data_IF_833144605761
#
_entry.id   IF_833144605761
#
_cell.length_a   1.000
_cell.length_b   1.000
_cell.length_c   1.000
_cell.angle_alpha   90.00
_cell.angle_beta   90.00
_cell.angle_gamma   90.00
#
_symmetry.space_group_name_H-M   'P 1'
#
loop_
_entity.id
_entity.type
_entity.pdbx_description
1 polymer ?
#
# COMPACT_ATOMS: atom_id res chain seq x y z
N UNK A 1 67.74 -2.10 29.80
CA UNK A 1 69.15 -2.73 30.66
C UNK A 1 69.15 -4.22 29.87
N UNK A 2 70.61 -4.71 29.26
CA UNK A 2 71.20 -5.26 28.59
C UNK A 2 70.68 -5.70 27.20
N UNK A 3 71.49 -5.63 26.08
CA UNK A 3 71.61 -6.93 25.22
C UNK A 3 72.68 -7.59 25.50
N UNK A 4 73.30 -9.01 25.77
CA UNK A 4 73.98 -9.45 24.17
C UNK A 4 73.33 -10.73 23.30
N UNK A 5 74.28 -11.22 21.97
CA UNK A 5 75.48 -11.28 21.46
C UNK A 5 75.34 -12.14 19.94
N UNK A 6 76.00 -11.53 19.67
CA UNK A 6 75.96 -12.19 18.10
C UNK A 6 77.25 -13.17 18.12
N UNK A 7 76.76 -14.30 17.02
CA UNK A 7 77.54 -15.73 16.95
C UNK A 7 77.92 -15.36 15.65
N UNK A 8 79.41 -15.05 15.40
CA UNK A 8 79.96 -15.35 14.29
C UNK A 8 80.53 -17.07 14.12
N UNK A 9 80.16 -17.17 12.40
CA UNK A 9 80.31 -18.68 11.98
C UNK A 9 80.92 -18.30 10.80
N UNK A 10 82.40 -19.24 10.78
CA UNK A 10 83.23 -19.16 9.86
C UNK A 10 82.87 -19.52 8.03
N UNK A 11 83.83 -18.72 7.45
CA UNK A 11 83.88 -18.65 6.07
C UNK A 11 84.65 -19.75 5.40
N UNK A 12 83.54 -21.20 5.17
CA UNK A 12 84.87 -22.05 4.07
C UNK A 12 84.63 -21.35 2.78
N UNK A 13 85.98 -22.04 2.45
CA UNK A 13 86.09 -21.99 1.05
C UNK A 13 85.71 -23.25 0.16
N UNK A 14 84.91 -22.90 -0.80
CA UNK A 14 84.51 -24.56 -1.84
C UNK A 14 84.98 -23.56 -3.23
N UNK A 15 86.02 -24.86 -3.67
CA UNK A 15 86.28 -24.56 -5.09
C UNK A 15 85.39 -24.30 -6.26
N UNK A 16 85.92 -23.63 -7.18
CA UNK A 16 84.81 -23.91 -8.23
C UNK A 16 85.43 -25.03 -9.38
N UNK A 17 84.41 -26.00 -9.45
CA UNK A 17 84.69 -26.88 -10.74
C UNK A 17 83.27 -26.66 -11.41
N UNK A 18 84.30 -25.97 -12.86
CA UNK A 18 83.35 -25.68 -13.97
C UNK A 18 83.21 -27.29 -14.91
N UNK A 19 82.13 -27.57 -14.65
CA UNK A 19 81.32 -28.72 -15.34
C UNK A 19 80.75 -28.14 -16.86
N UNK A 20 81.52 -28.34 -17.82
CA UNK A 20 81.23 -27.79 -19.27
C UNK A 20 79.88 -28.53 -19.48
N UNK A 21 78.74 -27.67 -19.29
CA UNK A 21 77.15 -28.53 -19.91
C UNK A 21 77.21 -28.91 -21.51
N UNK A 22 77.23 -30.38 -22.09
CA UNK A 22 76.96 -30.27 -23.42
C UNK A 22 75.82 -29.68 -23.67
N UNK A 23 75.31 -29.20 -25.64
CA UNK A 23 74.81 -28.64 -26.34
C UNK A 23 73.03 -29.84 -26.22
N UNK A 24 73.00 -31.03 -25.79
CA UNK A 24 71.89 -31.01 -25.47
C UNK A 24 71.10 -31.24 -24.25
N UNK A 25 71.68 -30.31 -23.12
CA UNK A 25 71.35 -29.92 -21.44
C UNK A 25 70.58 -28.85 -21.75
N UNK A 26 71.10 -27.99 -23.07
CA UNK A 26 70.18 -26.78 -23.21
C UNK A 26 69.04 -26.85 -23.59
N UNK A 27 69.25 -27.78 -24.64
CA UNK A 27 67.75 -28.11 -25.63
C UNK A 27 66.98 -28.79 -25.00
N UNK A 28 67.17 -29.80 -23.73
CA UNK A 28 66.04 -30.31 -22.62
C UNK A 28 65.56 -29.09 -22.03
N UNK A 29 66.27 -28.33 -21.58
CA UNK A 29 65.56 -27.36 -20.21
C UNK A 29 64.73 -26.11 -21.21
N UNK A 30 65.61 -25.52 -21.98
CA UNK A 30 64.61 -24.73 -23.12
C UNK A 30 62.92 -25.37 -23.14
N UNK A 31 63.11 -26.91 -24.05
CA UNK A 31 61.64 -27.65 -24.54
C UNK A 31 61.13 -27.66 -22.76
N UNK A 32 61.39 -27.67 -21.95
CA UNK A 32 60.57 -27.75 -20.59
C UNK A 32 59.83 -26.34 -19.59
N UNK A 33 60.47 -25.23 -20.32
CA UNK A 33 60.38 -24.15 -19.81
C UNK A 33 58.95 -23.09 -20.78
N UNK A 34 59.29 -23.45 -22.27
CA UNK A 34 58.54 -23.40 -23.41
C UNK A 34 57.11 -24.12 -22.83
N UNK A 35 57.57 -25.80 -22.62
CA UNK A 35 55.92 -26.60 -22.38
C UNK A 35 55.14 -25.79 -21.14
N UNK A 36 56.32 -25.35 -20.19
CA UNK A 36 55.32 -25.01 -18.23
C UNK A 36 54.75 -23.25 -18.83
N UNK A 37 55.40 -22.78 -19.87
CA UNK A 37 54.89 -21.14 -20.37
C UNK A 37 53.33 -21.49 -20.73
N UNK A 38 53.18 -22.72 -22.02
CA UNK A 38 52.16 -22.76 -22.90
C UNK A 38 51.34 -23.61 -21.75
N UNK A 39 51.62 -23.90 -20.73
CA UNK A 39 50.21 -24.64 -19.83
C UNK A 39 49.44 -23.94 -18.84
N UNK A 40 50.15 -22.91 -18.37
CA UNK A 40 50.37 -21.82 -17.94
C UNK A 40 49.56 -20.62 -18.10
N UNK A 41 49.51 -20.29 -19.74
CA UNK A 41 48.76 -19.69 -20.50
C UNK A 41 47.38 -20.27 -21.17
N UNK A 42 47.90 -21.23 -21.12
CA UNK A 42 45.80 -22.06 -21.17
C UNK A 42 44.88 -22.29 -19.77
N UNK A 43 45.94 -22.67 -18.75
CA UNK A 43 44.97 -22.20 -17.40
C UNK A 43 44.55 -20.78 -17.36
N UNK A 44 45.29 -19.81 -17.61
CA UNK A 44 44.90 -18.80 -17.52
C UNK A 44 43.39 -18.25 -18.27
N UNK A 45 43.63 -18.49 -19.45
CA UNK A 45 42.97 -18.36 -20.34
C UNK A 45 41.22 -19.46 -20.27
N UNK A 46 41.37 -20.54 -19.17
CA UNK A 46 40.55 -21.30 -19.02
C UNK A 46 39.84 -20.75 -17.87
N UNK A 47 40.54 -20.66 -16.77
CA UNK A 47 40.14 -19.93 -15.82
C UNK A 47 39.29 -18.16 -15.77
N UNK A 48 40.02 -17.48 -17.19
CA UNK A 48 39.47 -16.42 -17.60
C UNK A 48 38.06 -16.71 -17.90
N UNK A 49 37.84 -17.75 -19.40
CA UNK A 49 36.85 -18.31 -19.60
C UNK A 49 35.27 -18.45 -18.52
N UNK A 50 36.16 -19.31 -17.66
CA UNK A 50 34.69 -19.87 -16.25
C UNK A 50 34.67 -18.61 -15.49
N UNK A 51 35.50 -17.56 -15.24
CA UNK A 51 35.20 -16.65 -14.43
C UNK A 51 34.06 -15.75 -15.40
N UNK A 52 34.31 -15.72 -16.64
CA UNK A 52 33.61 -14.83 -17.49
C UNK A 52 31.93 -15.29 -18.01
N UNK A 53 32.16 -16.81 -18.19
CA UNK A 53 30.58 -17.70 -18.21
C UNK A 53 29.88 -17.51 -16.99
N UNK A 54 30.38 -17.60 -15.44
CA UNK A 54 29.72 -17.20 -14.28
C UNK A 54 29.66 -16.07 -13.80
N UNK A 55 30.27 -14.74 -14.34
CA UNK A 55 29.53 -14.04 -14.82
C UNK A 55 28.29 -13.47 -15.62
N UNK A 56 28.25 -14.08 -16.60
CA UNK A 56 27.71 -14.00 -17.75
C UNK A 56 26.63 -14.78 -16.97
N UNK A 57 26.31 -15.92 -16.55
CA UNK A 57 25.01 -16.41 -15.94
C UNK A 57 24.74 -15.94 -14.58
N UNK A 58 25.48 -15.07 -14.13
CA UNK A 58 24.75 -14.41 -12.90
C UNK A 58 24.15 -12.93 -13.55
N UNK A 59 25.00 -12.70 -14.41
CA UNK A 59 23.95 -11.83 -15.04
C UNK A 59 22.36 -11.97 -15.67
N UNK A 60 22.51 -13.07 -16.22
CA UNK A 60 21.14 -13.74 -16.98
C UNK A 60 20.57 -14.80 -15.77
N UNK A 61 20.82 -14.73 -14.06
CA UNK A 61 19.73 -14.88 -13.17
C UNK A 61 18.94 -14.24 -13.29
N UNK A 62 17.24 -14.38 -13.47
CA UNK A 62 16.54 -13.86 -12.98
C UNK A 62 16.39 -13.01 -11.99
N UNK A 63 17.06 -11.56 -11.76
CA UNK A 63 16.91 -10.96 -10.35
C UNK A 63 15.57 -10.82 -9.68
N UNK A 64 15.44 -11.65 -8.57
CA UNK A 64 13.87 -11.86 -7.85
C UNK A 64 13.97 -10.09 -7.56
N UNK A 65 12.89 -9.59 -8.71
CA UNK A 65 12.34 -8.43 -8.69
C UNK A 65 11.57 -8.80 -7.56
N UNK A 66 12.09 -7.43 -6.53
CA UNK A 66 11.47 -6.79 -5.35
C UNK A 66 10.13 -6.62 -5.24
N UNK A 67 9.22 -6.47 -4.11
CA UNK A 67 8.24 -6.55 -4.52
C UNK A 67 7.63 -5.00 -5.19
N UNK A 68 6.67 -5.11 -5.87
CA UNK A 68 5.88 -4.07 -6.68
C UNK A 68 5.31 -3.58 -5.74
N UNK A 69 4.76 -1.92 -5.71
CA UNK A 69 3.95 -0.95 -4.76
C UNK A 69 2.84 -0.48 -5.71
N UNK A 70 2.18 -0.36 -5.11
CA UNK A 70 0.49 0.47 -5.04
C UNK A 70 0.34 1.53 -3.93
N UNK A 71 -0.02 2.93 -4.45
CA UNK A 71 -0.30 3.52 -3.01
C UNK A 71 -2.04 4.29 -3.65
N UNK A 72 -2.69 3.45 -2.24
CA UNK A 72 -4.02 4.00 -2.65
C UNK A 72 -4.57 4.98 -1.54
N UNK A 73 -4.97 6.39 -2.29
CA UNK A 73 -5.19 7.46 -0.97
C UNK A 73 -6.82 7.11 -0.83
N UNK A 74 -7.49 6.47 0.33
CA UNK A 74 -8.85 6.38 0.35
C UNK A 74 -9.67 7.60 0.84
N UNK A 75 -10.22 8.58 0.56
CA UNK A 75 -10.39 9.79 1.29
C UNK A 75 -12.00 9.73 1.57
N UNK A 76 -12.07 9.42 2.55
CA UNK A 76 -13.42 9.38 3.25
C UNK A 76 -13.74 10.36 3.94
N UNK A 77 -14.85 10.64 4.06
CA UNK A 77 -15.83 11.47 5.01
C UNK A 77 -15.29 12.01 6.02
N UNK A 78 -14.56 11.50 6.96
CA UNK A 78 -14.36 11.47 8.32
C UNK A 78 -12.82 11.95 8.50
N UNK A 79 -11.63 11.27 7.33
CA UNK A 79 -10.23 11.78 6.95
C UNK A 79 -9.99 11.22 5.88
N UNK A 80 -9.20 11.39 5.78
CA UNK A 80 -7.88 10.22 4.33
C UNK A 80 -7.18 9.26 4.76
N UNK A 81 -7.25 8.17 4.20
CA UNK A 81 -5.85 7.75 4.62
C UNK A 81 -4.85 6.51 3.42
N UNK A 82 -3.94 6.81 3.45
CA UNK A 82 -2.60 6.38 2.29
C UNK A 82 -2.63 5.01 3.02
N UNK A 83 -2.71 4.24 1.99
CA UNK A 83 -2.02 2.57 1.80
C UNK A 83 -0.99 2.56 0.86
N UNK A 84 -0.10 1.89 1.23
CA UNK A 84 0.94 1.74 0.56
C UNK A 84 1.19 0.16 0.54
N UNK A 85 0.53 -0.51 -0.45
CA UNK A 85 0.51 -1.82 -0.96
C UNK A 85 1.80 -2.44 -1.45
N UNK A 86 2.12 -3.49 -1.05
CA UNK A 86 3.51 -4.55 -1.28
C UNK A 86 3.15 -5.44 -1.79
N UNK A 87 3.05 -6.17 -2.99
CA UNK A 87 2.92 -6.83 -3.46
C UNK A 87 3.62 -7.47 -4.47
N UNK A 88 3.88 -9.04 -4.65
CA UNK A 88 4.25 -9.73 -5.57
C UNK A 88 3.41 -10.12 -7.31
N UNK A 89 3.91 -9.73 -8.44
CA UNK A 89 2.83 -10.01 -9.32
C UNK A 89 3.02 -11.45 -9.45
N UNK A 90 1.74 -11.89 -10.33
CA UNK A 90 1.28 -13.42 -10.50
C UNK A 90 -0.31 -13.27 -10.84
N UNK A 91 -0.86 -14.04 -11.40
CA UNK A 91 -2.02 -14.84 -11.98
C UNK A 91 -2.88 -13.71 -11.04
N UNK A 92 -2.63 -14.03 -9.66
CA UNK A 92 -3.74 -13.34 -8.45
C UNK A 92 -2.20 -12.48 -7.53
N UNK A 93 -2.31 -11.30 -7.89
CA UNK A 93 -1.02 -10.67 -6.88
C UNK A 93 -1.22 -10.63 -5.55
N UNK A 94 0.09 -11.58 -4.68
CA UNK A 94 0.06 -12.11 -3.92
C UNK A 94 0.47 -10.39 -2.66
N UNK A 95 0.14 -9.98 -1.99
CA UNK A 95 0.04 -9.35 -0.45
C UNK A 95 0.83 -9.50 0.26
N UNK A 96 2.08 -8.56 0.50
CA UNK A 96 3.27 -8.61 1.20
C UNK A 96 2.76 -7.65 2.53
N UNK A 97 1.66 -8.41 3.12
CA UNK A 97 1.41 -8.06 4.70
C UNK A 97 2.10 -7.31 5.58
N UNK A 98 3.76 -7.88 5.62
CA UNK A 98 4.78 -7.42 6.34
C UNK A 98 5.41 -5.68 5.74
N UNK A 99 4.82 -5.61 4.39
CA UNK A 99 5.07 -4.07 3.85
C UNK A 99 3.75 -3.05 3.67
N UNK A 100 3.05 -3.75 3.73
CA UNK A 100 2.05 -2.81 3.28
C UNK A 100 1.81 -2.15 4.66
N UNK A 101 1.25 -0.90 4.79
CA UNK A 101 1.34 0.20 5.54
C UNK A 101 0.09 0.89 5.48
N UNK A 102 -0.25 1.52 6.00
CA UNK A 102 -1.30 2.67 6.03
C UNK A 102 -0.80 3.96 7.05
N UNK A 103 -1.31 4.98 6.80
CA UNK A 103 -0.92 6.37 7.71
C UNK A 103 -2.56 7.16 6.95
N UNK A 104 -3.38 7.61 8.58
CA UNK A 104 -4.47 8.19 8.59
C UNK A 104 -4.03 9.96 8.62
N UNK A 105 -5.06 10.41 8.24
CA UNK A 105 -5.35 12.32 8.01
C UNK A 105 -6.16 12.69 8.31
N UNK A 106 -7.00 13.62 9.06
CA UNK A 106 -7.64 14.46 9.27
C UNK A 106 -7.26 15.86 9.21
N UNK A 107 -8.56 16.57 8.80
CA UNK A 107 -10.12 15.98 8.58
C UNK A 107 -10.23 15.46 7.06
N UNK A 108 -11.08 15.08 6.77
CA UNK A 108 -11.85 14.40 5.33
C UNK A 108 -11.70 15.81 4.39
N UNK A 109 -11.54 14.97 3.34
CA UNK A 109 -11.24 16.32 2.04
C UNK A 109 -12.97 16.85 1.83
N UNK A 110 -13.58 16.31 2.80
CA UNK A 110 -15.41 17.40 2.60
C UNK A 110 -15.24 18.49 3.16
N UNK A 111 -14.25 19.04 4.18
CA UNK A 111 -13.87 19.77 5.28
C UNK A 111 -13.74 20.83 4.45
N UNK A 112 -13.05 20.78 3.01
CA UNK A 112 -12.64 21.89 2.41
C UNK A 112 -13.31 22.32 1.55
N UNK A 113 -14.84 22.13 1.83
CA UNK A 113 -16.00 22.52 0.83
C UNK A 113 -15.98 24.08 0.49
N UNK A 114 -15.15 25.19 1.77
CA UNK A 114 -15.20 26.43 1.74
C UNK A 114 -13.72 26.97 1.36
N UNK A 115 -13.06 26.05 0.89
CA UNK A 115 -11.82 26.83 0.33
C UNK A 115 -11.27 25.32 -0.03
N UNK A 116 -11.65 25.12 -1.31
CA UNK A 116 -11.15 23.54 -2.06
C UNK A 116 -9.64 23.66 -2.28
N UNK A 117 -9.07 24.53 -2.92
CA UNK A 117 -7.28 24.80 -2.83
C UNK A 117 -6.72 24.68 -1.50
N UNK A 118 -7.01 24.47 -0.57
CA UNK A 118 -6.21 23.85 0.34
C UNK A 118 -6.42 22.01 0.50
N UNK A 119 -7.35 21.68 -0.13
CA UNK A 119 -7.66 20.34 -0.11
C UNK A 119 -6.22 19.36 -0.31
N UNK A 120 -5.80 19.71 -1.31
CA UNK A 120 -4.28 19.25 -1.82
C UNK A 120 -3.10 19.19 -0.59
N UNK A 121 -3.05 20.42 -0.09
CA UNK A 121 -2.05 20.21 0.99
C UNK A 121 -1.96 19.19 2.59
N UNK A 122 -3.93 18.97 2.71
CA UNK A 122 -3.90 18.31 3.36
C UNK A 122 -4.08 16.89 3.46
N UNK A 123 -3.53 16.24 1.98
CA UNK A 123 -2.58 14.99 1.53
C UNK A 123 -1.43 14.88 1.48
N UNK A 124 -0.27 15.82 1.95
CA UNK A 124 1.08 16.37 1.45
C UNK A 124 1.45 15.09 2.73
N UNK A 125 0.72 15.15 3.60
CA UNK A 125 1.74 14.14 5.09
C UNK A 125 1.29 12.73 4.60
N UNK A 126 0.36 12.19 3.79
CA UNK A 126 -0.03 10.79 3.26
C UNK A 126 0.91 10.45 2.12
N UNK A 127 0.80 11.41 1.03
CA UNK A 127 2.07 11.66 0.39
C UNK A 127 3.20 10.98 0.05
N UNK A 128 4.06 12.09 1.19
CA UNK A 128 5.30 12.08 2.18
C UNK A 128 5.30 10.17 2.74
N UNK A 129 4.50 10.23 3.58
CA UNK A 129 4.70 8.83 4.40
C UNK A 129 4.89 8.06 2.94
N UNK A 130 3.66 7.55 1.91
CA UNK A 130 3.97 6.80 0.64
C UNK A 130 5.70 6.99 0.21
N UNK A 131 6.25 7.86 0.11
CA UNK A 131 7.41 8.06 -0.71
C UNK A 131 8.26 7.58 0.16
N UNK A 132 8.64 7.56 1.31
CA UNK A 132 9.34 7.22 2.41
C UNK A 132 8.88 5.33 2.57
N UNK A 133 8.35 5.15 1.86
CA UNK A 133 7.68 3.37 2.12
C UNK A 133 8.12 2.71 1.00
N UNK A 134 8.09 3.27 0.07
CA UNK A 134 8.05 3.28 -1.47
C UNK A 134 9.57 2.93 -1.63
N UNK A 135 10.57 1.64 -2.33
CA UNK A 135 11.91 2.15 -2.97
C UNK A 135 11.92 2.92 -3.45
N UNK A 136 13.19 3.85 -3.27
CA UNK A 136 13.53 4.86 -4.47
C UNK A 136 13.61 4.72 -5.75
N UNK A 137 13.93 3.06 -6.57
CA UNK A 137 14.21 3.30 -8.04
C UNK A 137 12.51 2.70 -8.31
N UNK A 138 12.09 2.56 -7.24
CA UNK A 138 10.47 1.92 -7.61
C UNK A 138 9.27 3.16 -7.56
N UNK A 139 9.41 4.56 -7.46
CA UNK A 139 8.63 5.51 -7.71
C UNK A 139 7.59 6.00 -8.21
N UNK A 140 8.56 5.83 -9.63
CA UNK A 140 7.93 6.42 -11.04
C UNK A 140 7.30 5.09 -11.92
N UNK A 141 7.54 3.93 -10.97
CA UNK A 141 6.84 2.88 -11.60
C UNK A 141 5.13 2.32 -10.65
N UNK A 142 5.35 2.73 -9.63
CA UNK A 142 4.44 3.33 -8.87
C UNK A 142 2.97 4.18 -8.72
N UNK A 143 2.27 3.33 -9.34
CA UNK A 143 0.51 4.16 -9.08
C UNK A 143 0.14 4.43 -7.59
N UNK A 144 -0.40 6.12 -7.95
CA UNK A 144 -0.71 6.73 -6.72
C UNK A 144 -2.35 6.86 -7.79
N UNK A 145 -3.46 6.64 -6.69
CA UNK A 145 -4.87 6.45 -6.94
C UNK A 145 -5.34 7.33 -5.85
N UNK A 146 -6.36 8.39 -5.95
CA UNK A 146 -7.13 8.42 -5.02
C UNK A 146 -8.95 8.44 -5.03
N UNK A 147 -9.53 7.98 -4.36
CA UNK A 147 -10.60 7.68 -4.40
C UNK A 147 -11.41 8.35 -3.41
N UNK A 148 -12.02 9.12 -3.52
CA UNK A 148 -13.05 9.89 -2.59
C UNK A 148 -14.23 9.78 -2.83
N UNK A 149 -15.04 9.18 -1.84
CA UNK A 149 -16.05 8.47 -1.38
C UNK A 149 -17.00 9.37 -0.80
N UNK A 150 -17.97 8.76 0.23
CA UNK A 150 -19.30 9.46 0.36
C UNK A 150 -19.12 11.30 1.34
N UNK A 151 -17.99 11.48 1.93
CA UNK A 151 -17.67 12.89 1.82
C UNK A 151 -18.03 13.77 0.84
N UNK A 152 -17.56 13.57 -0.34
CA UNK A 152 -17.57 14.44 -1.57
C UNK A 152 -18.61 14.04 -2.26
N UNK A 153 -19.31 12.80 -2.26
CA UNK A 153 -20.59 12.53 -2.78
C UNK A 153 -21.93 13.72 -2.24
N UNK A 154 -21.67 14.09 -0.92
CA UNK A 154 -22.57 14.90 -0.40
C UNK A 154 -22.46 16.05 -1.04
N UNK A 155 -21.17 16.80 -1.51
CA UNK A 155 -20.92 18.38 -2.39
C UNK A 155 -21.65 18.01 -3.24
N UNK A 156 -21.73 19.31 -3.44
CA UNK A 156 -22.39 19.81 -4.99
C UNK A 156 -20.86 19.45 -6.35
N UNK A 157 -21.48 18.64 -7.32
CA UNK A 157 -20.14 18.85 -8.40
C UNK A 157 -18.97 19.23 -8.30
N UNK A 158 -19.25 20.92 -8.52
CA UNK A 158 -18.44 21.80 -8.44
C UNK A 158 -17.15 22.11 -7.70
N UNK A 159 -17.75 22.30 -6.16
CA UNK A 159 -17.16 21.87 -5.26
C UNK A 159 -15.97 21.28 -5.03
N UNK A 160 -16.89 19.61 -5.26
CA UNK A 160 -16.04 18.47 -5.27
C UNK A 160 -14.72 18.27 -6.35
N UNK A 161 -15.37 18.78 -7.61
CA UNK A 161 -14.00 19.04 -8.49
C UNK A 161 -13.37 19.63 -8.44
N UNK A 162 -13.43 20.61 -7.59
CA UNK A 162 -12.40 22.21 -7.40
C UNK A 162 -11.31 21.51 -6.28
N UNK A 163 -11.53 20.35 -5.42
CA UNK A 163 -11.29 19.98 -3.60
C UNK A 163 -10.23 18.88 -4.89
N UNK A 164 -11.03 17.60 -5.99
CA UNK A 164 -10.36 16.80 -6.46
C UNK A 164 -8.87 17.54 -7.69
N UNK A 165 -9.59 18.26 -8.32
CA UNK A 165 -8.25 19.48 -8.77
C UNK A 165 -7.10 20.03 -8.22
N UNK A 166 -7.33 20.13 -6.72
CA UNK A 166 -5.89 20.62 -5.52
C UNK A 166 -5.19 19.60 -5.08
N UNK A 167 -6.03 18.67 -5.17
CA UNK A 167 -5.19 16.88 -5.23
C UNK A 167 -4.45 16.44 -6.07
N UNK A 168 -5.08 16.79 -7.21
CA UNK A 168 -4.40 16.18 -8.62
C UNK A 168 -3.14 17.19 -8.81
N UNK A 169 -3.01 18.35 -8.23
CA UNK A 169 -1.96 19.42 -8.28
C UNK A 169 -0.96 18.50 -7.70
N UNK A 170 -1.21 18.21 -6.20
CA UNK A 170 0.14 17.83 -5.28
C UNK A 170 0.54 16.44 -5.90
N UNK A 171 -0.50 15.25 -6.35
CA UNK A 171 -0.10 14.44 -6.99
C UNK A 171 0.32 14.50 -8.10
N UNK A 172 0.04 15.08 -9.07
CA UNK A 172 0.89 15.65 -10.75
C UNK A 172 2.69 15.42 -10.17
N UNK A 173 3.18 16.29 -8.84
CA UNK A 173 4.63 16.55 -8.54
C UNK A 173 5.15 15.67 -7.28
N UNK A 174 4.49 14.41 -6.92
CA UNK A 174 4.58 13.48 -6.11
C UNK A 174 5.78 12.84 -6.94
N UNK A 175 6.42 12.30 -7.89
CA UNK A 175 6.95 11.32 -8.08
C UNK A 175 6.52 9.84 -8.50
N UNK A 176 5.38 10.10 -7.92
CA UNK A 176 4.55 8.68 -8.22
C UNK A 176 3.97 9.05 -9.84
N UNK A 177 3.38 7.88 -10.93
CA UNK A 177 3.15 7.38 -11.37
C UNK A 177 1.24 7.95 -11.10
N UNK A 178 1.06 9.05 -11.97
CA UNK A 178 -0.37 9.39 -11.47
C UNK A 178 -0.98 10.00 -13.29
N UNK A 179 -2.51 9.57 -13.08
CA UNK A 179 -3.03 9.99 -13.77
C UNK A 179 -4.00 11.26 -13.60
N UNK A 180 -4.59 12.09 -14.42
CA UNK A 180 -5.65 12.95 -13.64
C UNK A 180 -7.05 12.42 -13.63
N UNK A 181 -7.41 10.95 -13.88
CA UNK A 181 -8.47 10.18 -13.79
C UNK A 181 -8.48 8.90 -12.68
N UNK A 182 -7.50 9.23 -12.27
CA UNK A 182 -7.16 8.27 -11.36
C UNK A 182 -7.24 9.30 -9.80
N UNK A 183 -7.61 10.11 -9.65
CA UNK A 183 -8.10 11.08 -8.53
C UNK A 183 -9.62 11.40 -9.26
N UNK A 184 -10.49 10.75 -8.71
CA UNK A 184 -12.16 10.51 -8.37
C UNK A 184 -12.59 10.64 -7.63
N UNK A 185 -14.48 10.88 -7.66
CA UNK A 185 -15.12 10.53 -6.72
C UNK A 185 -15.58 8.87 -6.99
N UNK A 186 -15.35 7.93 -6.47
CA UNK A 186 -15.90 7.03 -6.58
C UNK A 186 -17.69 6.28 -6.26
N UNK A 187 -18.10 5.62 -6.95
CA UNK A 187 -20.01 5.84 -7.07
C UNK A 187 -20.36 5.23 -5.74
N UNK A 188 -21.09 4.80 -4.63
CA UNK A 188 -21.28 3.63 -3.44
C UNK A 188 -21.36 2.88 -3.52
N UNK A 189 -21.83 2.28 -4.99
CA UNK A 189 -21.51 0.57 -5.43
C UNK A 189 -20.26 -0.01 -6.12
N UNK A 190 -19.45 0.82 -6.59
CA UNK A 190 -17.76 0.95 -6.34
C UNK A 190 -17.26 0.27 -5.12
N UNK A 191 -17.51 1.50 -4.39
CA UNK A 191 -16.80 1.39 -2.92
C UNK A 191 -17.65 0.10 -2.39
N UNK A 192 -18.62 -0.06 -2.05
CA UNK A 192 -18.97 -1.32 -1.58
C UNK A 192 -18.38 -2.69 -2.52
N UNK A 193 -18.23 -2.78 -3.96
CA UNK A 193 -17.66 -4.03 -4.62
C UNK A 193 -16.35 -3.81 -4.33
N UNK A 194 -15.36 -2.88 -4.04
CA UNK A 194 -14.19 -2.98 -3.69
C UNK A 194 -13.58 -3.38 -2.20
N UNK A 195 -14.75 -2.98 -1.25
CA UNK A 195 -14.92 -3.60 -0.13
C UNK A 195 -15.12 -5.30 -0.28
N UNK A 196 -15.92 -5.45 -1.17
CA UNK A 196 -16.43 -7.17 -0.98
C UNK A 196 -15.22 -7.70 -1.85
N UNK A 197 -14.44 -7.05 -2.70
CA UNK A 197 -13.00 -7.63 -3.22
C UNK A 197 -11.91 -8.19 -2.17
N UNK A 198 -12.03 -6.68 -1.20
CA UNK A 198 -10.51 -6.45 -0.86
C UNK A 198 -11.29 -8.18 0.47
N UNK A 199 -12.56 -8.30 1.02
CA UNK A 199 -12.64 -9.14 1.92
C UNK A 199 -12.65 -10.35 1.42
N UNK A 200 -13.16 -10.55 0.45
CA UNK A 200 -12.97 -11.83 -0.31
C UNK A 200 -11.58 -12.50 -0.65
N UNK A 201 -10.84 -11.40 -0.84
CA UNK A 201 -9.34 -11.40 -1.26
C UNK A 201 -8.85 -12.27 -0.32
N UNK A 202 -8.98 -11.03 1.59
CA UNK A 202 -8.52 -11.91 2.42
C UNK A 202 -9.07 -13.04 3.14
N UNK A 203 -10.03 -13.43 3.07
CA UNK A 203 -10.73 -14.57 3.23
C UNK A 203 -10.00 -15.58 2.46
N UNK A 204 -9.47 -15.39 1.12
CA UNK A 204 -9.02 -16.62 0.04
C UNK A 204 -9.84 -17.00 -0.31
N UNK A 205 -11.17 -16.63 -0.70
CA UNK A 205 -12.40 -17.10 -1.21
C UNK A 205 -12.28 -16.40 -2.97
N UNK A 206 -11.70 -15.27 -3.31
CA UNK A 206 -12.03 -14.69 -4.27
C UNK A 206 -11.17 -15.85 -5.37
N UNK A 207 -11.98 -15.73 -6.47
CA UNK A 207 -11.29 -16.44 -8.13
C UNK A 207 -11.95 -17.81 -7.56
N UNK A 208 -12.86 -18.50 -6.39
CA UNK A 208 -13.52 -19.62 -5.96
C UNK A 208 -14.80 -19.31 -6.20
N UNK A 209 -15.88 -20.68 -6.21
CA UNK A 209 -17.00 -20.73 -6.42
C UNK A 209 -17.61 -19.87 -5.82
N UNK A 210 -19.13 -18.77 -6.76
CA UNK A 210 -19.64 -18.12 -5.74
C UNK A 210 -20.44 -18.22 -4.80
N UNK A 211 -21.00 -19.40 -4.45
CA UNK A 211 -21.45 -19.76 -3.31
C UNK A 211 -20.02 -19.50 -1.63
N UNK A 212 -19.27 -19.86 -2.09
CA UNK A 212 -18.03 -19.73 -1.17
C UNK A 212 -17.60 -17.98 -0.43
N UNK A 213 -18.37 -17.41 -1.58
CA UNK A 213 -17.79 -15.62 -1.03
C UNK A 213 -18.66 -15.27 0.28
N UNK A 214 -18.16 -14.14 0.85
CA UNK A 214 -18.76 -13.64 1.85
C UNK A 214 -19.43 -11.99 1.85
N UNK A 215 -20.63 -12.23 1.62
CA UNK A 215 -21.37 -10.51 1.72
C UNK A 215 -20.74 -10.04 2.91
N UNK A 216 -20.70 -8.08 2.20
CA UNK A 216 -20.24 -7.45 3.15
C UNK A 216 -21.46 -6.36 4.03
N UNK A 217 -20.78 -5.81 4.90
CA UNK A 217 -22.37 -4.54 5.57
C UNK A 217 -20.49 -3.67 5.58
N UNK A 218 -20.66 -2.55 4.90
CA UNK A 218 -19.47 -1.36 5.33
C UNK A 218 -20.18 -0.51 6.10
N UNK A 219 -19.76 0.48 7.29
CA UNK A 219 -20.32 1.17 7.95
C UNK A 219 -19.44 2.60 7.66
N UNK A 220 -19.18 3.34 6.80
CA UNK A 220 -18.80 4.63 7.04
C UNK A 220 -19.60 5.50 7.92
N UNK A 221 -18.64 6.57 7.51
CA UNK A 221 -19.13 7.96 8.51
C UNK A 221 -20.66 8.72 7.52
N UNK A 222 -20.61 8.40 6.27
CA UNK A 222 -21.75 9.35 5.90
C UNK A 222 -22.49 8.21 5.14
N UNK A 223 -21.90 7.20 4.76
CA UNK A 223 -22.56 5.87 3.68
C UNK A 223 -22.78 4.57 5.01
N UNK A 224 -23.16 3.66 3.93
CA UNK A 224 -23.55 2.26 4.71
C UNK A 224 -23.28 1.63 3.23
N UNK A 225 -22.21 0.52 2.66
CA UNK A 225 -22.32 -0.10 1.83
C UNK A 225 -23.14 -1.36 1.79
N UNK A 226 -23.81 -2.22 0.87
CA UNK A 226 -24.04 -3.43 1.67
C UNK A 226 -23.63 -3.98 -0.36
N UNK A 227 -23.10 -5.07 -0.11
CA UNK A 227 -22.70 -5.90 -1.22
C UNK A 227 -22.73 -7.26 -1.21
N UNK A 228 -23.28 -7.98 -1.90
CA UNK A 228 -22.80 -9.63 -2.03
C UNK A 228 -23.52 -10.55 -3.58
N UNK A 229 -23.03 -11.83 -3.47
CA UNK A 229 -23.13 -12.28 -4.46
C UNK A 229 -24.73 -12.87 -4.79
N UNK A 230 -25.70 -12.53 -5.48
CA UNK A 230 -26.62 -13.33 -5.74
C UNK A 230 -27.59 -13.69 -7.26
N UNK A 231 -27.72 -14.73 -7.44
CA UNK A 231 -28.57 -15.19 -8.24
C UNK A 231 -30.40 -15.12 -8.46
N UNK A 232 -30.31 -14.20 -7.17
CA UNK A 232 -31.74 -13.85 -7.60
C UNK A 232 -32.29 -12.35 -8.25
N UNK A 233 -33.21 -12.17 -9.28
CA UNK A 233 -33.14 -11.07 -9.94
C UNK A 233 -33.49 -9.82 -8.87
N UNK A 234 -32.59 -9.23 -9.89
CA UNK A 234 -32.74 -7.58 -8.48
C UNK A 234 -32.73 -6.23 -9.47
N UNK A 235 -33.38 -5.35 -8.78
CA UNK A 235 -33.29 -4.00 -9.73
C UNK A 235 -31.99 -4.08 -10.29
N UNK A 236 -31.97 -2.86 -11.75
CA UNK A 236 -30.23 -3.02 -12.63
C UNK A 236 -30.05 -2.08 -12.15
N UNK A 237 -30.40 -1.13 -11.06
CA UNK A 237 -29.32 -0.13 -10.43
C UNK A 237 -28.52 -0.96 -9.12
N UNK A 238 -28.57 -1.75 -9.09
CA UNK A 238 -28.14 -2.65 -7.88
C UNK A 238 -27.21 -4.05 -8.32
N UNK A 239 -27.52 -4.00 -9.81
CA UNK A 239 -27.06 -5.16 -10.03
C UNK A 239 -25.43 -4.76 -11.08
N UNK A 240 -24.66 -5.61 -10.41
CA UNK A 240 -23.03 -5.21 -10.84
C UNK A 240 -22.47 -6.85 -11.39
N UNK A 241 -21.62 -7.14 -12.13
CA UNK A 241 -21.22 -8.03 -12.81
C UNK A 241 -19.64 -7.25 -12.58
N UNK A 242 -18.83 -8.49 -12.21
CA UNK A 242 -17.36 -8.37 -11.60
C UNK A 242 -17.18 -10.04 -12.44
N UNK A 243 -16.10 -9.46 -13.27
CA UNK A 243 -14.89 -10.76 -13.73
C UNK A 243 -13.94 -10.96 -13.26
N UNK A 244 -13.43 -12.08 -12.58
CA UNK A 244 -12.19 -11.85 -11.95
C UNK A 244 -11.72 -13.64 -12.22
N UNK A 245 -10.55 -13.59 -13.58
CA UNK A 245 -9.73 -14.18 -13.90
C UNK A 245 -11.03 -15.23 -14.54
N UNK A 246 -11.30 -16.00 -14.82
CA UNK A 246 -12.52 -17.05 -15.25
C UNK A 246 -14.10 -16.98 -14.75
N UNK A 247 -14.07 -16.43 -13.59
CA UNK A 247 -15.29 -16.99 -12.76
C UNK A 247 -15.93 -15.26 -13.01
N UNK A 248 -17.17 -15.68 -13.04
CA UNK A 248 -17.94 -14.12 -12.91
C UNK A 248 -18.71 -13.99 -11.83
N UNK A 249 -18.98 -12.82 -10.80
CA UNK A 249 -19.91 -12.82 -10.06
C UNK A 249 -20.67 -11.75 -10.00
N UNK A 250 -21.88 -11.91 -10.00
CA UNK A 250 -22.94 -11.22 -10.09
C UNK A 250 -23.71 -10.77 -8.94
N UNK A 251 -23.29 -9.33 -8.72
CA UNK A 251 -23.33 -8.76 -7.29
C UNK A 251 -24.54 -8.11 -7.07
N UNK A 252 -24.96 -7.78 -5.69
CA UNK A 252 -25.68 -6.58 -5.26
C UNK A 252 -24.99 -5.84 -4.82
N UNK A 253 -24.59 -4.72 -5.12
CA UNK A 253 -24.48 -3.32 -4.65
C UNK A 253 -25.18 -2.62 -4.56
N UNK A 254 -25.21 -1.55 -2.73
CA UNK A 254 -26.05 -0.66 -2.75
C UNK A 254 -25.57 0.07 -1.45
N UNK A 255 -25.40 1.29 -1.91
CA UNK A 255 -24.70 2.50 -1.05
C UNK A 255 -25.87 3.41 -0.27
N UNK A 256 -26.67 2.96 0.97
CA UNK A 256 -27.61 4.13 1.79
C UNK A 256 -26.68 5.58 2.31
N UNK A 257 -26.78 6.33 1.06
CA UNK A 257 -25.92 7.64 1.59
C UNK A 257 -26.86 8.44 2.68
N UNK A 258 -26.41 8.65 3.57
CA UNK A 258 -26.65 9.78 4.60
C UNK A 258 -27.29 8.50 5.94
N UNK A 259 -26.48 7.71 5.75
CA UNK A 259 -27.26 6.57 6.74
C UNK A 259 -25.65 5.87 7.76
N UNK A 260 -24.60 6.57 7.18
CA UNK A 260 -23.36 6.65 7.89
C UNK A 260 -23.30 6.89 8.99
N UNK A 261 -22.74 6.40 9.63
CA UNK A 261 -22.52 6.88 11.45
C UNK A 261 -22.35 8.09 11.47
N UNK A 262 -21.89 8.77 11.44
CA UNK A 262 -21.73 10.48 11.67
C UNK A 262 -23.19 10.99 11.37
N UNK A 263 -23.47 10.99 9.76
CA UNK A 263 -24.22 11.81 9.71
C UNK A 263 -25.74 11.19 9.97
N UNK A 264 -26.04 10.26 10.35
CA UNK A 264 -26.98 9.65 10.90
C UNK A 264 -27.31 10.19 12.27
N UNK A 265 -25.88 9.99 13.22
CA UNK A 265 -26.14 10.86 14.00
C UNK A 265 -26.54 11.97 14.36
N UNK A 266 -25.49 13.21 13.68
CA UNK A 266 -26.32 14.48 13.55
C UNK A 266 -28.03 14.40 12.98
N UNK A 267 -28.52 13.84 12.21
CA UNK A 267 -30.19 13.71 11.75
C UNK A 267 -30.91 13.56 13.06
N UNK A 268 -30.28 12.09 13.94
CA UNK A 268 -30.71 12.18 15.05
C UNK A 268 -30.61 13.34 16.24
N UNK A 269 -29.03 14.06 16.39
CA UNK A 269 -29.44 15.25 17.08
C UNK A 269 -30.18 16.42 16.64
N UNK A 270 -30.76 16.73 15.64
CA UNK A 270 -31.30 17.53 14.62
C UNK A 270 -33.03 17.41 15.04
N UNK A 271 -32.93 16.09 14.75
CA UNK A 271 -34.45 15.34 15.20
C UNK A 271 -34.57 16.17 16.51
N UNK A 272 -34.03 15.34 17.70
CA UNK A 272 -33.79 15.68 19.07
C UNK A 272 -34.28 16.72 19.49
N UNK A 273 -33.33 17.94 18.15
CA UNK A 273 -33.65 19.54 18.96
C UNK A 273 -34.55 20.43 18.33
N UNK A 274 -35.71 19.48 17.53
CA UNK A 274 -36.74 20.73 16.82
C UNK A 274 -37.79 20.98 17.97
N UNK A 275 -38.75 21.80 18.27
CA UNK A 275 -39.28 23.02 19.44
C UNK A 275 -39.89 22.03 19.78
N UNK A 276 -40.65 21.00 19.03
CA UNK A 276 -41.65 20.05 19.94
C UNK A 276 -41.47 19.29 20.42
N UNK A 277 -40.29 18.33 20.24
CA UNK A 277 -39.25 17.22 21.05
C UNK A 277 -38.59 17.79 22.37
N UNK A 278 -38.01 19.27 22.09
CA UNK A 278 -37.75 19.88 23.22
C UNK A 278 -38.77 20.28 24.56
N UNK A 279 -39.48 20.55 23.91
CA UNK A 279 -40.87 21.20 24.77
C UNK A 279 -41.12 19.94 25.27
N UNK A 280 -41.50 18.74 25.12
CA UNK A 280 -41.38 17.35 25.54
C UNK A 280 -40.39 17.01 26.25
N UNK A 281 -39.05 17.23 26.31
CA UNK A 281 -38.31 16.52 26.99
C UNK A 281 -38.13 17.93 28.08
N UNK A 282 -38.32 18.84 28.01
CA UNK A 282 -38.40 20.26 29.12
C UNK A 282 -39.31 19.62 30.02
N UNK A 283 -40.75 19.36 29.63
CA UNK A 283 -41.84 19.00 30.62
C UNK A 283 -41.56 18.25 31.55
N UNK A 284 -40.78 17.13 30.84
CA UNK A 284 -40.61 15.56 31.87
C UNK A 284 -39.42 15.79 32.58
N UNK A 285 -38.56 16.56 32.47
CA UNK A 285 -37.20 16.32 33.53
C UNK A 285 -36.73 18.02 33.34
N UNK A 286 -36.70 18.41 34.82
CA UNK A 286 -36.14 19.95 34.86
C UNK A 286 -34.46 20.23 34.24
N UNK A 287 -34.43 19.56 33.88
CA UNK A 287 -32.99 19.61 32.99
C UNK A 287 -33.25 18.94 31.78
N UNK A 288 -32.63 19.66 30.62
CA UNK A 288 -32.64 19.48 29.48
C UNK A 288 -31.85 18.15 29.03
N UNK A 289 -32.70 17.09 29.73
CA UNK A 289 -32.02 15.58 29.18
C UNK A 289 -32.81 15.16 28.03
N UNK A 290 -31.88 14.53 26.92
CA UNK A 290 -32.72 13.85 26.09
C UNK A 290 -32.39 12.29 26.21
N UNK A 291 -33.19 11.81 26.04
CA UNK A 291 -33.31 9.97 25.43
C UNK A 291 -33.33 9.93 24.55
N UNK A 292 -31.55 9.27 24.42
CA UNK A 292 -31.25 9.05 23.16
C UNK A 292 -31.08 7.45 22.93
N UNK A 293 -32.52 6.75 21.92
CA UNK A 293 -32.10 5.24 21.64
C UNK A 293 -30.89 4.78 21.33
N UNK A 294 -30.40 5.82 20.83
CA UNK A 294 -28.58 4.99 20.29
C UNK A 294 -27.71 5.24 21.27
N UNK A 295 -28.09 5.55 22.64
CA UNK A 295 -26.93 5.59 23.85
C UNK A 295 -27.21 3.99 24.17
N UNK A 296 -26.26 3.34 24.89
CA UNK A 296 -26.51 2.36 25.81
C UNK A 296 -26.86 2.96 27.08
N UNK A 297 -27.25 1.64 27.97
CA UNK A 297 -27.88 1.86 29.55
C UNK A 297 -26.73 1.96 29.92
N UNK A 298 -26.83 3.21 31.19
CA UNK A 298 -26.00 3.55 32.09
C UNK A 298 -24.83 4.63 31.68
N UNK A 299 -25.02 4.86 30.20
CA UNK A 299 -24.30 5.94 29.81
C UNK A 299 -24.70 7.15 29.46
N UNK A 300 -24.21 8.07 30.03
CA UNK A 300 -24.14 9.29 29.59
C UNK A 300 -23.20 10.54 28.69
N UNK A 301 -23.63 11.41 28.10
CA UNK A 301 -22.82 12.07 27.11
C UNK A 301 -23.24 13.73 27.04
N UNK A 302 -22.51 14.55 27.03
CA UNK A 302 -23.08 15.91 27.05
C UNK A 302 -22.98 16.16 25.46
N UNK A 303 -23.75 16.84 25.12
CA UNK A 303 -23.26 17.76 23.30
C UNK A 303 -24.04 18.97 23.69
N UNK A 304 -22.79 20.22 23.86
CA UNK A 304 -23.15 21.14 24.28
C UNK A 304 -23.00 21.24 25.87
N UNK A 305 -24.98 22.12 26.10
CA UNK A 305 -25.58 22.05 26.64
C UNK A 305 -26.31 21.21 27.63
N UNK A 306 -26.53 19.95 26.54
CA UNK A 306 -28.03 19.35 26.79
C UNK A 306 -26.72 17.55 26.65
N UNK A 307 -27.41 17.05 27.52
CA UNK A 307 -27.00 15.32 28.71
C UNK A 307 -27.92 14.92 27.77
N UNK A 308 -27.49 14.05 26.75
CA UNK A 308 -27.87 12.69 26.23
C UNK A 308 -27.74 11.25 27.34
N UNK A 309 -28.53 10.76 27.60
CA UNK A 309 -28.77 9.96 28.36
C UNK A 309 -29.75 8.53 27.32
N UNK A 310 -29.21 7.23 27.67
CA UNK A 310 -29.95 5.81 27.21
C UNK A 310 -31.64 6.44 27.67
N UNK A 311 -32.15 5.35 26.85
CA UNK A 311 -33.49 5.74 26.72
C UNK A 311 -33.98 4.39 27.88
N UNK A 312 -34.82 4.60 29.11
CA UNK A 312 -35.32 3.37 29.75
C UNK A 312 -36.89 3.15 28.75
N UNK A 313 -36.54 2.09 28.07
CA UNK A 313 -37.62 0.73 27.55
C UNK A 313 -37.66 0.11 28.58
#
# INVERSE_FOLDING_TARGET
>A
MRRPNACVVPRAQAQEQTLASTPASKMAAQRQRSSSCRSRRHLAAALAFLAATTIALLLLLPRSSGPSYGVVIDAGSTGSRVHVIAYHAGPLPQLDWKRTVSLKATPGLSSFAADPGSAGLSITPLVEFARRRVLRDSLEQTEVRLMATAGLRLLDSATAEAILESCRELLRESGFRFQDEWATVISGAEEGIYAWVAANYALGTLGGATQDTTGIIELGGASIQVTFVTNKPMPPEFSHVLKFGDITYNLYSHSFLHLGQNVAYESLHELLNTPGLKSMATQLTHQATYRDPCTPRGFSRMDGEVKLSASIL
#
